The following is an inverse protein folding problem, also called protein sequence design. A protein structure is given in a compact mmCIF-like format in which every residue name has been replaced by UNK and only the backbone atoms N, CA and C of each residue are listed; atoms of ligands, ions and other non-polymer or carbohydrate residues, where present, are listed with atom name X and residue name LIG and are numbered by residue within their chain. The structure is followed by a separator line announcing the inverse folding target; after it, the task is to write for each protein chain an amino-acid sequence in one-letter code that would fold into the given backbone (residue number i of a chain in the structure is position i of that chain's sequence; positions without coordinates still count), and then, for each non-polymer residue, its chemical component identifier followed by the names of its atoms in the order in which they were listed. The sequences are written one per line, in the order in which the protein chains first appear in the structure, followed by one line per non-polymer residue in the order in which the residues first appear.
data_IF_800344810713
#
_entry.id   IF_800344810713
#
_cell.length_a   1.000
_cell.length_b   1.000
_cell.length_c   1.000
_cell.angle_alpha   90.00
_cell.angle_beta   90.00
_cell.angle_gamma   90.00
#
_symmetry.space_group_name_H-M   'P 1'
#
loop_
_entity.id
_entity.type
_entity.pdbx_description
1 polymer ?
#
# COMPACT_ATOMS: atom_id res chain seq x y z
N UNK A 1 -26.20 -1.38 10.29
CA UNK A 1 -26.27 -2.36 11.37
C UNK A 1 -24.63 -1.61 12.18
N UNK A 2 -25.14 -2.02 13.33
CA UNK A 2 -23.95 -1.87 14.17
C UNK A 2 -23.06 -3.04 14.64
N UNK A 3 -22.41 -3.43 13.94
CA UNK A 3 -21.94 -4.46 14.95
C UNK A 3 -21.48 -4.86 16.54
N UNK A 4 -21.91 -5.56 17.25
CA UNK A 4 -21.57 -6.37 18.29
C UNK A 4 -20.14 -6.56 18.74
N UNK A 5 -19.65 -6.42 19.75
CA UNK A 5 -17.91 -6.95 19.96
C UNK A 5 -18.53 -8.07 21.03
N UNK A 6 -17.85 -9.50 19.90
CA UNK A 6 -17.71 -10.55 21.05
C UNK A 6 -17.01 -10.68 21.97
N UNK A 7 -17.16 -11.36 23.40
CA UNK A 7 -16.64 -11.36 24.37
C UNK A 7 -16.34 -10.19 25.40
N UNK A 8 -16.68 -8.51 24.54
CA UNK A 8 -17.19 -7.85 25.53
C UNK A 8 -18.05 -7.94 26.99
N UNK A 9 -16.83 -7.40 27.82
CA UNK A 9 -17.99 -7.36 29.24
C UNK A 9 -17.59 -6.05 29.69
N UNK A 10 -16.63 -5.67 30.25
CA UNK A 10 -16.57 -4.14 30.60
C UNK A 10 -15.25 -3.11 29.82
N UNK A 11 -15.63 -2.30 29.91
CA UNK A 11 -14.47 -1.48 28.88
C UNK A 11 -13.84 -0.55 29.81
N UNK A 12 -12.31 -1.54 28.92
CA UNK A 12 -10.72 -1.24 29.36
C UNK A 12 -10.80 0.19 29.48
N UNK A 13 -10.96 0.97 29.31
CA UNK A 13 -11.00 2.63 29.01
C UNK A 13 -11.40 3.23 30.30
N UNK A 14 -10.72 4.47 30.81
CA UNK A 14 -11.69 5.29 31.56
C UNK A 14 -12.59 6.35 31.77
N UNK A 15 -13.00 6.60 29.94
CA UNK A 15 -13.91 7.19 29.37
C UNK A 15 -15.17 6.27 28.75
N UNK A 16 -16.36 6.09 29.40
CA UNK A 16 -17.28 5.29 28.54
C UNK A 16 -17.26 5.64 27.07
N UNK A 17 -17.33 4.80 26.29
CA UNK A 17 -17.85 4.48 24.86
C UNK A 17 -18.73 3.44 24.84
N UNK A 18 -20.29 3.98 24.06
CA UNK A 18 -21.02 3.11 23.44
C UNK A 18 -20.49 1.89 22.73
N UNK A 19 -19.89 0.18 23.07
CA UNK A 19 -19.65 -0.46 23.06
C UNK A 19 -20.75 -0.97 23.16
N UNK A 20 -21.14 -2.71 22.40
CA UNK A 20 -22.23 -3.28 22.50
C UNK A 20 -21.98 -4.53 22.37
N UNK A 21 -22.28 -5.64 22.80
CA UNK A 21 -21.97 -7.39 22.77
C UNK A 21 -22.39 -7.65 21.67
N UNK A 22 -23.96 -7.27 21.25
CA UNK A 22 -24.30 -7.84 20.35
C UNK A 22 -24.48 -7.32 19.17
N UNK A 23 -25.33 -7.44 18.13
CA UNK A 23 -25.66 -6.53 16.51
C UNK A 23 -26.53 -5.64 17.15
N UNK A 24 -26.83 -4.86 16.38
CA UNK A 24 -27.81 -3.55 16.54
C UNK A 24 -28.48 -3.32 15.15
N UNK A 25 -29.33 -2.90 14.63
CA UNK A 25 -30.11 -2.15 13.61
C UNK A 25 -30.24 -0.78 14.24
N UNK A 26 -29.62 0.09 13.71
CA UNK A 26 -29.73 1.52 14.47
C UNK A 26 -30.01 2.64 13.31
N UNK A 27 -30.59 3.18 12.79
CA UNK A 27 -29.83 4.64 11.89
C UNK A 27 -28.57 4.99 12.05
N UNK A 28 -28.15 4.98 11.16
CA UNK A 28 -26.88 6.03 11.37
C UNK A 28 -26.63 6.56 10.68
N UNK A 29 -26.01 8.16 10.55
CA UNK A 29 -26.45 9.47 9.71
C UNK A 29 -25.11 9.48 9.50
N UNK A 30 -24.03 9.24 10.56
CA UNK A 30 -22.65 9.19 10.14
C UNK A 30 -21.81 8.21 10.91
N UNK A 31 -20.54 7.50 10.34
CA UNK A 31 -19.87 7.00 10.27
C UNK A 31 -18.11 6.77 10.76
N UNK A 32 -17.73 6.59 11.69
CA UNK A 32 -16.06 7.42 11.46
C UNK A 32 -15.16 5.53 12.27
N UNK A 33 -14.64 5.80 11.00
CA UNK A 33 -13.47 4.54 10.96
C UNK A 33 -12.17 4.81 11.36
N UNK A 34 -11.31 4.41 12.22
CA UNK A 34 -10.15 4.94 12.63
C UNK A 34 -9.25 3.61 12.37
N UNK A 35 -8.42 3.75 12.18
CA UNK A 35 -6.95 2.56 12.04
C UNK A 35 -5.65 3.13 12.50
N UNK A 36 -4.97 2.75 13.49
CA UNK A 36 -4.04 2.68 13.80
C UNK A 36 -3.08 1.87 13.28
N UNK A 37 -2.09 2.15 12.65
CA UNK A 37 -0.74 1.41 12.12
C UNK A 37 0.21 1.04 12.81
N UNK A 38 1.22 -0.12 13.18
CA UNK A 38 2.24 -0.20 14.01
C UNK A 38 3.25 1.08 12.62
N UNK A 39 4.40 2.01 13.80
CA UNK A 39 4.81 2.55 13.37
C UNK A 39 4.42 4.16 13.02
N UNK A 40 3.64 4.28 13.68
CA UNK A 40 2.70 5.99 14.03
C UNK A 40 2.08 6.35 13.08
N UNK A 41 2.10 5.94 11.93
CA UNK A 41 0.42 6.10 11.09
C UNK A 41 -0.33 6.00 11.65
N UNK A 42 -1.70 6.24 11.83
CA UNK A 42 -2.84 6.93 11.79
C UNK A 42 -3.57 7.29 10.79
N UNK A 43 -4.42 6.61 10.77
CA UNK A 43 -5.62 7.43 9.83
C UNK A 43 -7.18 7.17 9.84
N UNK A 44 -8.10 8.59 9.93
CA UNK A 44 -9.64 8.56 9.82
C UNK A 44 -10.12 8.92 8.56
N UNK A 45 -11.59 7.98 8.78
CA UNK A 45 -12.25 8.11 7.32
C UNK A 45 -13.69 8.73 8.54
N UNK A 46 -14.78 9.67 7.65
CA UNK A 46 -15.49 9.79 7.94
C UNK A 46 -16.91 9.33 6.77
N UNK A 47 -17.51 8.81 7.49
CA UNK A 47 -18.85 8.09 6.13
C UNK A 47 -20.06 9.09 6.46
N UNK A 48 -20.80 9.46 5.67
CA UNK A 48 -21.76 10.36 6.09
C UNK A 48 -23.00 9.49 5.03
N UNK A 49 -24.36 9.60 5.23
CA UNK A 49 -25.66 9.51 4.21
C UNK A 49 -25.38 10.73 3.09
N UNK A 50 -25.72 10.95 1.70
CA UNK A 50 -25.88 12.06 1.15
C UNK A 50 -26.48 13.18 1.48
N UNK A 51 -27.41 12.94 2.02
CA UNK A 51 -28.44 14.14 2.86
C UNK A 51 -27.98 14.35 3.79
N UNK A 52 -26.81 14.02 4.31
CA UNK A 52 -26.33 14.47 5.75
C UNK A 52 -24.91 14.85 5.61
N UNK A 53 -24.35 15.02 4.08
CA UNK A 53 -22.86 15.86 3.96
C UNK A 53 -22.98 17.10 3.83
N UNK A 54 -22.38 17.95 5.10
CA UNK A 54 -21.95 19.29 4.66
C UNK A 54 -21.48 19.70 3.86
N UNK A 55 -21.02 18.88 2.23
CA UNK A 55 -20.31 19.38 1.21
C UNK A 55 -22.07 19.58 0.44
N UNK A 56 -22.01 21.02 -0.12
CA UNK A 56 -22.79 20.62 -1.25
C UNK A 56 -21.92 20.64 -2.55
N UNK A 57 -22.32 19.62 -3.12
CA UNK A 57 -21.53 20.48 -4.70
C UNK A 57 -21.53 21.45 -5.18
N UNK A 58 -20.55 22.13 -4.58
CA UNK A 58 -20.42 23.32 -5.39
C UNK A 58 -19.49 22.65 -6.22
N UNK A 59 -19.91 23.07 -7.26
CA UNK A 59 -19.38 22.91 -9.33
C UNK A 59 -18.17 21.72 -8.82
N UNK A 60 -18.14 20.82 -8.99
CA UNK A 60 -16.35 20.13 -9.01
C UNK A 60 -16.25 19.48 -10.11
N UNK A 61 -16.07 20.42 -11.04
CA UNK A 61 -15.74 20.42 -11.91
C UNK A 61 -14.24 19.28 -12.16
N UNK A 62 -13.97 18.23 -11.25
CA UNK A 62 -12.73 17.14 -11.14
C UNK A 62 -11.82 18.10 -11.90
N UNK A 63 -10.77 18.35 -11.38
CA UNK A 63 -9.07 18.63 -12.69
C UNK A 63 -8.97 17.68 -13.23
N UNK A 64 -9.05 18.41 -14.71
CA UNK A 64 -8.22 17.21 -15.93
C UNK A 64 -7.21 16.12 -15.52
N UNK A 65 -7.63 14.85 -15.31
CA UNK A 65 -6.89 14.09 -14.45
C UNK A 65 -5.85 13.58 -16.04
N UNK A 66 -4.80 14.08 -16.33
CA UNK A 66 -4.05 13.59 -17.33
C UNK A 66 -2.82 12.39 -16.86
N UNK A 67 -2.69 11.45 -17.31
CA UNK A 67 -1.26 10.80 -17.11
C UNK A 67 -0.10 11.35 -18.30
N UNK A 68 1.04 11.64 -17.32
CA UNK A 68 2.12 12.64 -18.46
C UNK A 68 3.18 11.75 -18.36
N UNK A 69 3.44 10.79 -18.15
CA UNK A 69 4.12 9.35 -17.89
C UNK A 69 3.66 8.29 -17.59
N UNK A 70 3.87 7.15 -18.13
CA UNK A 70 3.59 5.84 -17.81
C UNK A 70 5.22 4.95 -18.14
N UNK A 71 5.31 4.12 -16.94
CA UNK A 71 6.11 2.99 -16.70
C UNK A 71 5.55 1.77 -16.78
N UNK A 72 5.39 0.89 -17.73
CA UNK A 72 5.57 -0.32 -18.06
C UNK A 72 6.36 -1.95 -17.69
N UNK A 73 6.73 -2.22 -17.31
CA UNK A 73 7.81 -3.14 -16.97
C UNK A 73 7.08 -4.62 -17.05
N UNK A 74 7.57 -5.66 -18.39
CA UNK A 74 6.97 -6.63 -18.35
C UNK A 74 8.02 -7.27 -19.44
N UNK A 75 8.09 -9.04 -19.78
CA UNK A 75 9.24 -9.60 -19.91
C UNK A 75 10.40 -9.46 -19.79
N UNK A 76 10.97 -8.97 -18.79
CA UNK A 76 11.95 -8.12 -18.74
C UNK A 76 12.46 -7.23 -19.30
N UNK A 77 11.91 -6.07 -19.88
CA UNK A 77 11.43 -5.19 -20.26
C UNK A 77 11.28 -3.77 -19.16
N UNK A 78 11.19 -2.89 -19.85
CA UNK A 78 11.43 -1.32 -19.10
C UNK A 78 11.07 -0.20 -20.34
N UNK A 79 9.56 0.00 -20.65
CA UNK A 79 9.02 1.68 -21.12
C UNK A 79 8.49 2.06 -20.65
N UNK A 80 9.04 3.04 -20.79
CA UNK A 80 8.93 4.86 -20.82
C UNK A 80 7.95 5.36 -21.86
N UNK A 81 6.42 5.48 -21.53
CA UNK A 81 5.06 6.28 -22.55
C UNK A 81 5.47 4.96 -24.04
N UNK A 82 5.42 3.89 -23.81
CA UNK A 82 5.56 2.69 -24.82
C UNK A 82 6.81 2.80 -25.74
N UNK A 83 7.84 3.59 -25.13
CA UNK A 83 9.14 3.50 -25.45
C UNK A 83 10.26 2.75 -24.91
N UNK A 84 10.73 1.81 -25.33
CA UNK A 84 11.58 0.71 -25.09
C UNK A 84 12.81 1.38 -24.44
N UNK A 85 13.15 1.07 -23.16
CA UNK A 85 14.74 1.90 -22.38
C UNK A 85 15.33 0.96 -22.04
N UNK A 86 15.00 -0.47 -21.71
CA UNK A 86 15.85 -1.29 -21.19
C UNK A 86 15.34 -2.83 -21.34
N UNK A 87 15.99 -3.64 -22.12
CA UNK A 87 15.59 -5.08 -22.02
C UNK A 87 16.95 -5.89 -21.31
N UNK A 88 16.26 -6.62 -20.81
CA UNK A 88 17.62 -8.05 -20.31
C UNK A 88 16.97 -9.40 -21.08
N UNK A 89 18.05 -9.52 -21.26
CA UNK A 89 18.23 -10.92 -22.25
C UNK A 89 18.10 -12.21 -20.93
N UNK A 90 18.88 -11.91 -19.93
CA UNK A 90 18.36 -13.22 -18.81
C UNK A 90 17.34 -12.96 -18.37
N UNK A 91 16.24 -14.55 -18.24
CA UNK A 91 14.85 -14.98 -17.76
C UNK A 91 15.03 -14.60 -16.76
N UNK A 92 16.24 -14.61 -15.45
CA UNK A 92 15.83 -14.79 -14.27
C UNK A 92 15.61 -12.84 -13.95
N UNK A 93 14.32 -13.21 -13.22
CA UNK A 93 13.70 -11.66 -12.17
C UNK A 93 15.25 -10.82 -11.30
N UNK A 94 15.81 -11.71 -10.56
CA UNK A 94 16.46 -10.77 -9.61
C UNK A 94 17.62 -10.40 -9.94
N UNK A 95 18.00 -11.09 -11.72
CA UNK A 95 19.19 -10.50 -12.41
C UNK A 95 18.62 -8.97 -13.23
N UNK A 96 17.45 -9.05 -13.98
CA UNK A 96 16.81 -8.08 -15.20
C UNK A 96 16.72 -7.08 -13.31
N UNK A 97 16.02 -7.22 -12.65
CA UNK A 97 15.58 -6.15 -11.09
C UNK A 97 16.65 -5.27 -11.08
N UNK A 98 17.95 -6.20 -10.57
CA UNK A 98 19.50 -5.32 -10.15
C UNK A 98 20.00 -4.69 -11.55
N UNK A 99 19.82 -5.19 -12.45
CA UNK A 99 20.27 -4.44 -13.55
C UNK A 99 19.37 -3.23 -13.94
N UNK A 100 18.43 -3.33 -13.93
CA UNK A 100 17.35 -2.34 -14.11
C UNK A 100 17.88 -1.18 -12.63
N UNK A 101 17.63 -1.63 -11.84
CA UNK A 101 18.06 -1.03 -10.92
C UNK A 101 19.16 -0.03 -10.96
N UNK A 102 20.62 -0.32 -11.45
CA UNK A 102 21.52 0.31 -11.43
C UNK A 102 21.88 1.51 -12.58
N UNK A 103 20.68 0.79 -14.06
CA UNK A 103 20.51 1.96 -14.64
C UNK A 103 20.05 3.09 -14.16
N UNK A 104 19.10 3.11 -12.98
CA UNK A 104 18.61 4.24 -12.46
C UNK A 104 19.43 5.07 -12.05
N UNK A 105 20.61 4.65 -11.69
CA UNK A 105 22.05 5.36 -10.76
C UNK A 105 21.41 5.29 -9.55
N UNK A 106 20.47 4.56 -8.56
CA UNK A 106 20.10 3.92 -7.62
C UNK A 106 21.50 4.26 -6.65
N UNK A 107 21.59 4.33 -5.62
CA UNK A 107 22.32 3.54 -4.30
C UNK A 107 21.97 3.54 -3.41
N UNK A 108 20.91 3.11 -2.95
CA UNK A 108 19.73 2.71 -1.44
C UNK A 108 19.99 1.67 -1.48
N UNK A 109 21.19 1.14 -0.76
CA UNK A 109 21.82 0.09 -0.31
C UNK A 109 20.57 -0.89 0.29
N UNK A 110 19.49 -0.70 0.87
CA UNK A 110 18.21 -1.71 1.56
C UNK A 110 17.69 -2.10 0.48
N UNK A 111 17.86 -1.34 -1.08
CA UNK A 111 17.39 -2.20 -2.12
C UNK A 111 17.04 -3.78 -2.42
N UNK A 112 18.82 -4.01 -1.75
CA UNK A 112 19.22 -5.30 -2.25
C UNK A 112 18.55 -6.46 -1.48
N UNK A 113 17.91 -5.67 0.39
CA UNK A 113 17.01 -6.89 1.12
C UNK A 113 15.67 -6.89 0.74
N UNK A 114 15.16 -5.89 -0.18
CA UNK A 114 13.50 -5.76 -0.54
C UNK A 114 12.96 -7.13 -1.05
N UNK A 115 11.73 -7.62 -0.83
CA UNK A 115 11.31 -8.39 -1.72
C UNK A 115 11.00 -8.30 -2.96
N UNK A 116 10.81 -8.82 -4.13
CA UNK A 116 10.67 -8.74 -5.04
C UNK A 116 9.75 -7.69 -6.01
N UNK A 117 8.89 -7.69 -5.45
CA UNK A 117 7.39 -6.82 -5.49
C UNK A 117 8.13 -5.51 -4.82
N UNK A 118 8.84 -5.47 -3.53
CA UNK A 118 8.82 -3.93 -3.17
C UNK A 118 10.20 -3.57 -4.17
N UNK A 119 10.96 -4.13 -5.12
CA UNK A 119 12.30 -3.65 -5.73
C UNK A 119 11.33 -3.79 -7.59
N UNK A 120 10.05 -3.99 -7.46
CA UNK A 120 9.45 -3.76 -8.70
C UNK A 120 8.96 -2.21 -8.14
N UNK A 121 8.06 -2.49 -7.38
CA UNK A 121 7.61 -0.90 -7.12
C UNK A 121 8.77 0.18 -6.78
N UNK A 122 9.56 -0.25 -6.61
CA UNK A 122 10.68 0.39 -5.88
C UNK A 122 11.55 0.98 -7.86
N UNK A 123 11.77 0.29 -8.77
CA UNK A 123 12.70 0.60 -9.92
C UNK A 123 11.63 1.32 -10.78
N UNK A 124 10.18 0.96 -10.51
CA UNK A 124 8.91 1.36 -11.31
C UNK A 124 8.95 3.34 -11.21
N UNK A 125 8.81 3.30 -9.70
CA UNK A 125 8.76 4.70 -9.01
C UNK A 125 10.56 5.39 -9.57
N UNK A 126 11.75 5.12 -9.20
CA UNK A 126 12.47 5.65 -9.97
C UNK A 126 12.25 6.00 -11.36
N UNK A 127 12.00 5.22 -12.39
CA UNK A 127 11.92 5.48 -13.79
C UNK A 127 10.30 6.88 -13.39
N UNK A 128 9.21 6.79 -12.99
CA UNK A 128 8.36 7.54 -13.39
C UNK A 128 8.71 8.66 -12.63
N UNK A 129 9.26 9.16 -11.52
CA UNK A 129 10.03 10.05 -10.89
C UNK A 129 10.96 10.79 -11.69
N UNK A 130 11.75 9.99 -12.25
CA UNK A 130 13.25 10.24 -13.35
C UNK A 130 13.16 12.28 -13.30
N UNK A 131 14.35 12.51 -12.68
CA UNK A 131 14.41 14.38 -13.35
C UNK A 131 13.31 14.75 -12.35
N UNK A 132 12.19 14.40 -11.76
CA UNK A 132 11.36 15.18 -10.94
C UNK A 132 11.21 15.42 -9.52
N UNK A 133 11.33 16.97 -8.89
CA UNK A 133 11.36 17.44 -7.59
C UNK A 133 10.08 17.53 -6.66
N UNK A 134 9.94 17.24 -5.85
CA UNK A 134 8.45 17.54 -5.13
C UNK A 134 9.20 17.98 -3.83
N UNK A 135 8.46 19.06 -3.40
CA UNK A 135 8.26 19.60 -1.89
C UNK A 135 7.61 18.34 -0.60
N UNK A 136 7.92 18.26 0.18
CA UNK A 136 7.32 17.01 1.17
C UNK A 136 6.00 17.69 0.95
N UNK A 137 5.01 16.36 0.79
CA UNK A 137 3.33 16.54 1.06
C UNK A 137 3.02 16.98 -0.69
N UNK A 138 3.63 16.93 -1.66
CA UNK A 138 3.03 17.72 -2.95
C UNK A 138 2.63 16.71 -3.75
N UNK A 139 3.44 15.45 -3.47
CA UNK A 139 2.79 14.60 -3.99
C UNK A 139 2.39 13.13 -3.25
N UNK A 140 0.92 12.48 -3.75
CA UNK A 140 0.12 11.78 -3.42
C UNK A 140 0.92 10.24 -4.13
N UNK A 141 1.06 9.07 -3.38
CA UNK A 141 1.44 7.55 -3.52
C UNK A 141 -0.02 6.73 -3.45
N UNK A 142 -0.33 5.88 -4.60
CA UNK A 142 -1.11 5.07 -4.40
C UNK A 142 -0.65 3.81 -5.19
N UNK A 143 -0.55 2.32 -4.26
CA UNK A 143 -0.08 1.16 -4.18
C UNK A 143 -1.45 0.32 -4.47
N UNK A 144 -1.54 -0.27 -5.69
CA UNK A 144 -2.30 -1.21 -5.88
C UNK A 144 -1.60 -2.83 -6.08
N UNK A 145 -1.79 -3.83 -5.89
CA UNK A 145 -1.52 -4.96 -6.06
C UNK A 145 -2.81 -6.54 -5.89
N UNK A 146 -2.73 -7.36 -6.19
CA UNK A 146 -3.41 -8.46 -6.21
C UNK A 146 -3.55 -9.22 -4.86
N UNK A 147 -1.67 -9.65 -3.90
CA UNK A 147 -1.35 -10.40 -3.55
C UNK A 147 -0.99 -10.09 -2.54
N UNK A 148 -0.24 -8.49 -2.14
CA UNK A 148 0.46 -7.98 -0.96
C UNK A 148 1.80 -8.87 -1.16
N UNK A 149 2.19 -8.89 0.43
CA UNK A 149 3.71 -9.50 0.27
C UNK A 149 3.15 -11.42 0.79
N UNK A 150 2.32 -11.88 0.22
CA UNK A 150 1.45 -13.44 0.05
C UNK A 150 2.79 -14.51 0.01
N UNK A 151 3.52 -14.35 -1.16
CA UNK A 151 4.97 -15.04 -1.62
C UNK A 151 5.50 -15.08 -0.40
N UNK A 152 5.98 -14.06 -0.13
CA UNK A 152 7.26 -14.00 1.56
C UNK A 152 6.79 -14.77 2.61
N UNK A 153 5.28 -14.23 2.52
CA UNK A 153 4.74 -14.93 4.27
C UNK A 153 4.56 -16.71 3.92
N UNK A 154 4.02 -16.66 2.48
CA UNK A 154 3.96 -18.48 2.36
C UNK A 154 5.69 -19.04 2.48
N UNK A 155 6.64 -18.49 2.28
CA UNK A 155 7.75 -18.63 2.55
C UNK A 155 8.12 -19.06 3.42
N UNK A 156 8.24 -17.72 4.31
CA UNK A 156 8.71 -17.46 6.06
C UNK A 156 7.45 -18.81 6.68
N UNK A 157 5.87 -18.93 6.88
CA UNK A 157 5.18 -20.46 7.01
C UNK A 157 6.10 -21.73 6.36
N UNK A 158 6.30 -21.50 5.72
CA UNK A 158 7.04 -23.22 5.18
C UNK A 158 8.66 -23.41 5.80
N UNK A 159 9.12 -22.26 6.26
CA UNK A 159 10.21 -22.11 7.33
C UNK A 159 10.31 -22.58 8.59
N UNK A 160 8.74 -21.83 9.07
CA UNK A 160 8.76 -22.24 10.15
C UNK A 160 7.98 -23.89 10.11
N UNK A 161 7.19 -24.37 9.41
CA UNK A 161 6.89 -25.32 9.82
C UNK A 161 7.73 -26.40 9.36
N UNK A 162 9.02 -26.79 8.56
CA UNK A 162 9.96 -27.78 8.44
C UNK A 162 11.11 -27.47 9.45
N UNK A 163 11.50 -25.87 10.28
CA UNK A 163 12.72 -25.38 11.14
C UNK A 163 12.21 -25.26 12.67
N UNK A 164 10.64 -25.13 12.77
CA UNK A 164 10.37 -24.65 14.08
C UNK A 164 10.20 -23.15 13.79
N UNK A 165 9.78 -22.52 15.09
CA UNK A 165 9.42 -21.58 15.91
C UNK A 165 10.75 -20.16 15.66
N UNK A 166 11.76 -21.11 16.57
CA UNK A 166 12.91 -20.43 16.53
C UNK A 166 13.95 -20.15 15.24
N UNK A 167 13.70 -20.75 14.09
CA UNK A 167 14.87 -20.55 12.78
C UNK A 167 14.02 -19.66 12.04
N UNK A 168 12.84 -19.25 12.38
CA UNK A 168 12.56 -18.07 11.48
C UNK A 168 13.22 -16.59 11.99
N UNK A 169 14.14 -16.08 11.63
CA UNK A 169 14.30 -14.79 12.27
C UNK A 169 13.55 -13.80 10.97
N UNK A 170 13.02 -12.95 11.94
CA UNK A 170 12.07 -11.35 10.97
C UNK A 170 13.45 -11.29 10.09
N UNK A 171 12.40 -10.78 8.78
CA UNK A 171 13.97 -10.14 8.19
C UNK A 171 14.20 -8.74 8.13
#
# INVERSE_FOLDING_TARGET
ILFGTPGYETPGVPMPIPVYATHRSIPMKHCVKTASGFGGCNAAIVLSLPEYTPFKDEDNTLPEIRCTREVRIENSSVFINNELIFHSEEPDFGTFIRDTYKKTGGNNLKFYKMDDLCKLGYVAAEYLLEGKTFAPLEMGMLLANAASSLHTDIRHQQLIDREGDQAASPA
#
